data_IF_107519209305
#
_entry.id   IF_107519209305
#
_cell.length_a   1.000
_cell.length_b   1.000
_cell.length_c   1.000
_cell.angle_alpha   90.00
_cell.angle_beta   90.00
_cell.angle_gamma   90.00
#
_symmetry.space_group_name_H-M   'P 1'
#
loop_
_entity.id
_entity.type
_entity.pdbx_description
1 polymer ?
#
# COMPACT_ATOMS: atom_id res chain seq x y z
N UNK A 1 -6.81 -16.38 -12.59
CA UNK A 1 -7.62 -16.19 -10.98
C UNK A 1 -6.23 -16.68 -9.95
N UNK A 2 -6.03 -15.79 -9.29
CA UNK A 2 -5.00 -16.38 -8.75
C UNK A 2 -5.48 -16.52 -7.02
N UNK A 3 -6.45 -15.69 -6.71
CA UNK A 3 -7.10 -15.59 -5.31
C UNK A 3 -7.50 -16.73 -5.06
N UNK A 4 -8.50 -17.46 -5.96
CA UNK A 4 -9.37 -18.68 -5.66
C UNK A 4 -8.86 -20.15 -5.55
N UNK A 5 -7.37 -20.19 -6.18
CA UNK A 5 -6.33 -20.92 -6.02
C UNK A 5 -5.36 -20.95 -4.27
N UNK A 6 -5.26 -19.64 -3.77
CA UNK A 6 -4.49 -18.91 -2.52
C UNK A 6 -5.26 -18.76 -1.63
N UNK A 7 -6.26 -18.80 -1.56
CA UNK A 7 -7.60 -18.63 -0.74
C UNK A 7 -7.64 -19.71 0.27
N UNK A 8 -7.94 -21.38 -0.07
CA UNK A 8 -7.81 -22.24 0.76
C UNK A 8 -6.49 -22.88 0.81
N UNK A 9 -5.66 -22.28 0.67
CA UNK A 9 -4.29 -22.15 1.23
C UNK A 9 -4.05 -21.89 2.41
N UNK A 10 -4.19 -20.60 2.15
CA UNK A 10 -4.04 -19.67 3.31
C UNK A 10 -4.56 -19.82 4.34
N UNK A 11 -6.33 -19.35 4.00
CA UNK A 11 -7.30 -19.97 5.07
C UNK A 11 -6.34 -21.65 6.21
N UNK A 12 -6.44 -22.43 5.37
CA UNK A 12 -5.38 -23.62 6.53
C UNK A 12 -4.23 -23.34 7.22
N UNK A 13 -3.30 -22.51 6.57
CA UNK A 13 -2.55 -22.31 7.54
C UNK A 13 -2.51 -21.05 8.48
N UNK A 14 -3.64 -20.49 8.42
CA UNK A 14 -4.02 -19.92 9.23
C UNK A 14 -4.92 -20.20 10.51
N UNK A 15 -5.72 -21.09 10.43
CA UNK A 15 -6.27 -22.96 11.18
C UNK A 15 -4.90 -23.31 12.07
N UNK A 16 -3.81 -23.29 11.48
CA UNK A 16 -2.92 -24.28 11.46
C UNK A 16 -2.12 -23.38 12.54
N UNK A 17 -1.71 -22.38 12.16
CA UNK A 17 -1.02 -21.44 13.50
C UNK A 17 -2.10 -21.04 14.44
N UNK A 18 -3.49 -21.13 14.32
CA UNK A 18 -4.19 -20.98 15.22
C UNK A 18 -4.34 -21.77 16.46
N UNK A 19 -3.93 -23.05 16.43
CA UNK A 19 -3.60 -24.46 17.19
C UNK A 19 -2.01 -24.31 17.39
N UNK A 20 -1.19 -24.25 16.84
CA UNK A 20 0.28 -24.28 17.24
C UNK A 20 1.10 -22.96 17.34
N UNK A 21 0.42 -21.87 17.11
CA UNK A 21 1.42 -20.72 17.39
C UNK A 21 0.36 -19.76 17.71
N UNK A 22 -0.55 -19.73 18.47
CA UNK A 22 -1.66 -18.48 18.90
C UNK A 22 -0.90 -17.35 18.80
N UNK A 23 -0.06 -16.86 19.01
CA UNK A 23 1.22 -15.35 19.54
C UNK A 23 1.82 -14.98 18.24
N UNK A 24 1.60 -16.04 17.34
CA UNK A 24 2.72 -15.66 15.92
C UNK A 24 2.22 -14.56 15.08
N UNK A 25 2.70 -13.77 14.72
CA UNK A 25 3.04 -13.05 13.51
C UNK A 25 2.64 -13.46 11.87
N UNK A 26 2.10 -13.15 11.32
CA UNK A 26 1.54 -13.67 9.87
C UNK A 26 1.96 -12.99 9.13
N UNK A 27 3.19 -12.61 8.48
CA UNK A 27 3.77 -11.43 7.49
C UNK A 27 3.54 -11.82 6.27
N UNK A 28 2.59 -11.58 5.45
CA UNK A 28 1.99 -12.44 3.81
C UNK A 28 2.56 -11.45 3.31
N UNK A 29 3.38 -11.88 1.79
CA UNK A 29 3.48 -11.28 0.82
C UNK A 29 3.28 -11.96 -0.49
N UNK A 30 2.48 -12.78 -0.38
CA UNK A 30 1.59 -13.52 -1.26
C UNK A 30 0.89 -12.26 -1.56
N UNK A 31 0.29 -12.41 -3.34
CA UNK A 31 -0.47 -11.58 -4.01
C UNK A 31 -1.56 -13.14 -4.46
N UNK A 32 -2.96 -12.56 -4.81
CA UNK A 32 -3.45 -11.02 -4.53
C UNK A 32 -4.06 -10.55 -2.80
N UNK A 33 -3.00 -9.58 -2.34
CA UNK A 33 -3.05 -9.52 -1.42
C UNK A 33 -3.98 -8.74 -0.34
N UNK A 34 -4.82 -8.01 -1.21
CA UNK A 34 -6.17 -7.42 -0.40
C UNK A 34 -6.92 -8.52 -0.42
N UNK A 35 -7.23 -9.60 -1.27
CA UNK A 35 -8.60 -10.29 -1.28
C UNK A 35 -7.88 -11.62 -0.30
N UNK A 36 -6.92 -11.89 -0.06
CA UNK A 36 -6.04 -13.02 1.16
C UNK A 36 -6.22 -12.55 2.17
N UNK A 37 -5.94 -11.23 2.48
CA UNK A 37 -5.58 -10.54 3.56
C UNK A 37 -7.57 -10.45 4.39
N UNK A 38 -8.66 -9.68 3.24
CA UNK A 38 -9.75 -10.06 3.51
C UNK A 38 -10.52 -11.19 3.76
N UNK A 39 -10.07 -12.81 2.74
CA UNK A 39 -10.31 -13.72 3.75
C UNK A 39 -10.37 -14.29 4.79
N UNK A 40 -8.93 -13.65 5.10
CA UNK A 40 -8.10 -14.14 6.27
C UNK A 40 -9.08 -13.77 7.85
N UNK A 41 -9.89 -12.39 7.15
CA UNK A 41 -9.83 -11.65 7.98
C UNK A 41 -11.50 -11.84 8.52
N UNK A 42 -12.13 -12.11 7.47
CA UNK A 42 -13.46 -12.77 7.73
C UNK A 42 -13.73 -13.88 8.33
N UNK A 43 -12.45 -14.90 8.10
CA UNK A 43 -12.63 -16.08 9.00
C UNK A 43 -11.91 -16.17 9.73
N UNK A 44 -11.17 -15.09 10.63
CA UNK A 44 -10.65 -15.06 12.20
C UNK A 44 -11.50 -14.27 12.72
N UNK A 45 -12.38 -13.85 12.10
CA UNK A 45 -13.83 -12.48 13.01
C UNK A 45 -12.90 -11.52 13.44
N UNK A 46 -11.97 -10.92 12.97
CA UNK A 46 -11.04 -9.65 13.62
C UNK A 46 -10.12 -10.16 14.99
N UNK A 47 -9.17 -10.74 14.24
CA UNK A 47 -7.90 -11.46 15.51
C UNK A 47 -6.74 -10.79 14.73
N UNK A 48 -6.16 -9.40 15.68
CA UNK A 48 -4.90 -8.82 14.86
C UNK A 48 -3.56 -9.59 14.30
N UNK A 49 -3.58 -10.38 14.29
CA UNK A 49 -2.19 -11.30 14.25
C UNK A 49 -1.88 -11.20 12.49
N UNK A 50 -2.48 -10.90 11.76
CA UNK A 50 -1.50 -10.88 10.40
C UNK A 50 -1.16 -9.39 9.81
N UNK A 51 -0.15 -9.66 9.17
CA UNK A 51 0.52 -8.34 8.91
C UNK A 51 0.61 -8.81 7.37
N UNK A 52 0.32 -7.52 6.53
CA UNK A 52 0.40 -7.59 5.16
C UNK A 52 1.90 -6.85 4.88
N UNK A 53 2.87 -7.57 4.20
CA UNK A 53 4.05 -6.72 3.71
C UNK A 53 3.59 -5.96 2.14
N UNK A 54 3.46 -5.16 2.58
CA UNK A 54 2.81 -4.18 1.01
C UNK A 54 4.06 -3.08 0.06
N UNK A 55 4.84 -3.31 -0.66
CA UNK A 55 5.61 -2.59 -1.51
C UNK A 55 5.10 -1.09 -2.09
N UNK A 56 5.77 -0.25 -1.28
CA UNK A 56 5.16 1.49 -2.22
C UNK A 56 5.93 1.98 -3.09
N UNK A 57 5.87 2.01 -3.99
CA UNK A 57 7.35 2.99 -4.98
C UNK A 57 6.56 4.20 -5.40
N UNK A 58 5.26 4.46 -4.90
CA UNK A 58 4.68 5.63 -5.63
C UNK A 58 5.25 6.85 -4.96
N UNK A 59 5.57 7.40 -3.71
CA UNK A 59 5.91 8.30 -3.13
C UNK A 59 7.70 8.81 -3.85
N UNK A 60 8.15 7.49 -4.13
CA UNK A 60 8.95 7.99 -4.34
C UNK A 60 9.29 8.09 -6.16
N UNK A 61 8.33 7.63 -6.81
CA UNK A 61 8.12 7.89 -8.24
C UNK A 61 7.38 9.57 -8.17
N UNK A 62 6.79 9.51 -7.07
CA UNK A 62 5.82 11.03 -7.50
C UNK A 62 7.04 12.47 -7.52
N UNK A 63 8.48 12.09 -6.66
CA UNK A 63 8.84 13.00 -6.35
C UNK A 63 9.94 12.99 -7.62
N UNK A 64 10.54 11.98 -8.00
CA UNK A 64 11.27 11.97 -9.26
C UNK A 64 10.50 12.76 -10.78
N UNK A 65 8.78 12.45 -10.59
CA UNK A 65 8.34 13.11 -11.42
C UNK A 65 8.28 14.22 -11.16
N UNK A 66 8.11 15.09 -10.31
CA UNK A 66 7.81 16.29 -9.43
C UNK A 66 8.91 17.51 -9.50
N UNK A 67 10.37 16.86 -9.49
CA UNK A 67 11.17 17.25 -8.91
C UNK A 67 11.35 17.89 -8.00
N UNK A 68 10.80 17.38 -6.56
CA UNK A 68 10.60 18.24 -5.44
C UNK A 68 11.54 17.84 -4.63
N UNK A 69 12.25 17.98 -3.71
CA UNK A 69 13.34 17.49 -2.88
C UNK A 69 12.51 16.56 -1.80
N UNK A 70 13.38 15.89 -0.62
CA UNK A 70 12.67 15.16 0.52
C UNK A 70 12.23 15.56 1.76
N UNK A 71 12.69 16.71 1.97
CA UNK A 71 12.35 17.47 2.91
C UNK A 71 11.22 18.18 3.37
N UNK A 72 10.62 18.63 1.94
CA UNK A 72 9.55 19.92 2.09
C UNK A 72 7.78 19.01 1.41
N UNK A 73 8.04 17.51 1.14
CA UNK A 73 6.25 17.31 0.84
C UNK A 73 6.15 16.94 2.46
N UNK A 74 4.50 17.28 2.21
CA UNK A 74 3.16 17.23 3.23
C UNK A 74 2.24 16.68 2.03
N UNK A 75 1.75 15.04 3.14
CA UNK A 75 0.86 14.20 1.95
C UNK A 75 0.13 13.69 3.09
N UNK A 76 -1.20 13.28 2.59
CA UNK A 76 -2.21 12.48 2.97
C UNK A 76 -2.57 11.48 1.86
N UNK A 77 -2.22 9.97 2.12
CA UNK A 77 -2.78 8.83 1.18
C UNK A 77 -3.77 8.27 1.79
N UNK A 78 -4.54 7.47 1.28
CA UNK A 78 -5.37 6.27 1.21
C UNK A 78 -5.19 5.30 0.75
N UNK A 79 -4.85 3.72 0.95
CA UNK A 79 -4.83 2.95 0.02
C UNK A 79 -5.19 1.21 0.42
N UNK A 80 -5.25 0.65 -0.72
CA UNK A 80 -5.10 -0.46 -0.68
C UNK A 80 -3.94 -1.53 -1.06
N UNK A 81 -4.12 -2.66 -1.25
CA UNK A 81 -2.59 -3.36 -1.48
C UNK A 81 -3.32 -3.16 -3.33
N UNK A 82 -1.75 -2.74 -4.22
CA UNK A 82 -1.71 -2.36 -5.24
C UNK A 82 -2.43 -0.70 -5.80
N UNK A 83 -2.99 -0.36 -5.07
CA UNK A 83 -3.93 0.58 -5.67
C UNK A 83 -4.18 1.94 -4.03
N UNK A 84 -3.53 3.39 -4.60
CA UNK A 84 -3.23 4.30 -3.51
C UNK A 84 -3.17 5.15 -4.07
N UNK A 85 -4.15 6.29 -3.12
CA UNK A 85 -4.17 7.80 -3.62
C UNK A 85 -3.82 8.61 -2.96
N UNK A 86 -3.23 9.95 -3.55
CA UNK A 86 -3.04 10.80 -2.37
C UNK A 86 -4.25 11.77 -2.39
N UNK A 87 -4.48 12.33 -1.21
CA UNK A 87 -5.49 13.14 -0.52
C UNK A 87 -5.47 14.31 -0.82
N UNK A 88 -3.77 14.48 -0.21
CA UNK A 88 -3.44 15.92 0.36
C UNK A 88 -1.98 15.54 -0.52
N UNK A 89 -1.06 16.53 -1.11
CA UNK A 89 -0.05 16.77 -1.76
C UNK A 89 0.36 17.84 -1.74
N UNK A 90 1.31 18.23 -1.03
CA UNK A 90 1.90 19.58 -1.12
C UNK A 90 3.20 20.04 -0.31
N UNK A 91 3.70 20.92 -1.00
CA UNK A 91 5.07 21.20 -0.64
C UNK A 91 5.20 22.34 0.35
N UNK A 92 6.05 22.39 1.41
CA UNK A 92 6.24 23.39 1.98
C UNK A 92 7.22 24.98 2.00
N UNK A 93 6.75 25.43 0.63
CA UNK A 93 7.09 25.93 0.46
C UNK A 93 6.04 27.63 0.69
N UNK A 94 6.82 28.27 1.21
CA UNK A 94 6.36 29.95 1.47
C UNK A 94 4.51 29.75 1.82
N UNK A 95 3.83 28.23 2.63
CA UNK A 95 2.55 28.67 2.71
C UNK A 95 1.97 27.53 2.56
N UNK A 96 2.49 26.22 1.87
CA UNK A 96 1.89 25.18 1.58
C UNK A 96 1.45 25.36 0.15
N UNK A 97 2.01 24.67 -0.87
CA UNK A 97 1.75 25.06 -2.16
C UNK A 97 1.08 23.34 -2.65
N UNK A 98 0.07 23.45 -3.02
CA UNK A 98 -1.11 22.19 -3.56
C UNK A 98 -0.56 21.79 -5.34
N UNK A 99 0.09 20.87 -4.91
CA UNK A 99 0.60 20.05 -6.32
C UNK A 99 -0.28 19.21 -7.37
N UNK A 100 -1.30 19.15 -6.92
CA UNK A 100 -2.25 18.63 -7.91
C UNK A 100 -2.63 19.50 -9.33
N UNK A 101 -2.61 20.77 -9.43
CA UNK A 101 -2.68 21.09 -10.56
C UNK A 101 -1.25 21.28 -11.32
N UNK A 102 -0.41 21.19 -10.77
CA UNK A 102 0.85 21.11 -11.59
C UNK A 102 0.65 19.21 -12.28
N UNK A 103 0.32 18.01 -11.18
CA UNK A 103 0.23 16.85 -11.56
C UNK A 103 -1.01 16.35 -12.80
N UNK A 104 -1.95 17.15 -12.45
CA UNK A 104 -3.11 17.36 -13.63
C UNK A 104 -2.68 17.78 -15.30
N UNK A 105 -1.52 19.07 -15.36
CA UNK A 105 -1.20 19.28 -16.56
C UNK A 105 -0.01 18.00 -17.09
N UNK A 106 0.76 17.78 -16.06
CA UNK A 106 1.80 16.81 -16.47
C UNK A 106 0.79 15.13 -17.21
N UNK A 107 -0.24 14.80 -16.39
CA UNK A 107 -1.00 13.41 -16.66
C UNK A 107 -1.99 14.28 -18.04
N UNK A 108 -2.38 15.20 -18.39
CA UNK A 108 -2.69 15.46 -19.82
C UNK A 108 -1.43 15.16 -20.99
N UNK A 109 -0.60 14.48 -20.94
CA UNK A 109 0.49 14.52 -21.18
C UNK A 109 1.78 15.29 -21.78
N UNK A 110 1.71 16.20 -21.39
CA UNK A 110 2.63 17.43 -21.50
C UNK A 110 3.73 16.90 -20.81
N UNK A 111 4.05 16.57 -20.30
CA UNK A 111 5.43 16.32 -19.54
C UNK A 111 5.82 14.85 -19.56
N UNK A 112 6.62 14.33 -19.76
CA UNK A 112 6.97 12.86 -19.56
C UNK A 112 7.15 12.14 -18.31
N UNK A 113 6.69 11.28 -18.05
CA UNK A 113 6.88 10.49 -16.74
C UNK A 113 7.64 9.95 -16.45
N UNK A 114 8.94 9.96 -15.91
CA UNK A 114 10.37 8.92 -15.65
C UNK A 114 9.88 7.59 -15.19
N UNK A 115 10.58 7.08 -15.66
CA UNK A 115 10.49 5.51 -14.93
C UNK A 115 11.61 5.41 -13.97
N UNK A 116 11.17 4.60 -12.27
CA UNK A 116 12.12 4.14 -11.71
C UNK A 116 11.42 3.48 -10.39
N UNK A 117 12.33 2.18 -10.58
CA UNK A 117 12.65 1.79 -9.55
C UNK A 117 12.19 1.62 -7.63
N UNK A 118 12.52 0.37 -7.07
CA UNK A 118 11.74 -0.22 -6.08
C UNK A 118 12.25 -0.53 -4.30
N UNK A 119 11.49 0.39 -4.05
CA UNK A 119 11.63 0.46 -2.30
C UNK A 119 10.18 -0.23 -1.15
N UNK A 120 10.63 -0.72 -0.15
CA UNK A 120 10.00 -1.43 0.90
C UNK A 120 9.41 -0.71 2.41
N UNK A 121 7.99 -1.28 2.63
CA UNK A 121 7.45 -0.83 3.86
C UNK A 121 6.74 -1.87 4.21
N UNK A 122 6.59 -2.20 5.85
CA UNK A 122 5.79 -2.69 6.28
C UNK A 122 4.09 -2.20 6.67
N UNK A 123 3.07 -3.10 6.31
CA UNK A 123 1.59 -2.19 6.62
C UNK A 123 0.68 -2.97 6.87
N UNK A 124 0.01 -2.49 8.37
CA UNK A 124 -0.94 -3.03 9.58
C UNK A 124 -2.49 -3.11 8.55
N UNK A 125 -2.47 -4.81 8.38
CA UNK A 125 -4.51 -4.53 7.97
C UNK A 125 -5.08 -4.58 9.00
N UNK A 126 -5.50 -3.22 8.94
CA UNK A 126 -6.72 -2.60 9.66
C UNK A 126 -7.97 -2.05 8.66
N UNK A 127 -9.06 -3.12 8.63
CA UNK A 127 -10.34 -2.23 7.95
C UNK A 127 -10.85 -1.70 8.56
N UNK A 128 -11.44 -0.93 7.52
CA UNK A 128 -12.66 0.94 8.26
C UNK A 128 -13.69 0.23 9.13
#
# INVERSE_FOLDING_TARGET
MRAIRTIPVILQLVKEMEVLCPDALLLNYVNPMAMLCWAIHDHLKYRPSVYAIVFSTQLHNFRSDLEIPESDLDYVAARINHMSFFLKLEVAEQGNIDLYPQLRERAKGQIPLRKSFKYCRLVRCSAI
#
